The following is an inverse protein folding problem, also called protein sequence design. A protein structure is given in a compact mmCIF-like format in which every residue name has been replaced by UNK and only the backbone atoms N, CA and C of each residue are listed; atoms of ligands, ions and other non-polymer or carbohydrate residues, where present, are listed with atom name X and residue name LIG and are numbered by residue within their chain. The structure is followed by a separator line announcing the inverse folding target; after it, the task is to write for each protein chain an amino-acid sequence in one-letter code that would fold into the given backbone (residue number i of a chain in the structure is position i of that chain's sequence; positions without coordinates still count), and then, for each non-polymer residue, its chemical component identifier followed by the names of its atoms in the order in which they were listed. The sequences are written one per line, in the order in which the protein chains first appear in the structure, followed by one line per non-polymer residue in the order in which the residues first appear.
data_IF_675023056612
#
_entry.id   IF_675023056612
#
_cell.length_a   1.000
_cell.length_b   1.000
_cell.length_c   1.000
_cell.angle_alpha   90.00
_cell.angle_beta   90.00
_cell.angle_gamma   90.00
#
_symmetry.space_group_name_H-M   'P 1'
#
loop_
_entity.id
_entity.type
_entity.pdbx_description
1 polymer ?
#
# COMPACT_ATOMS: atom_id res chain seq x y z
N UNK A 1 -52.43 37.43 62.23
CA UNK A 1 -52.09 36.04 63.17
C UNK A 1 -52.91 34.84 61.96
N UNK A 2 -52.56 34.97 60.56
CA UNK A 2 -52.89 34.72 59.11
C UNK A 2 -51.88 34.52 58.01
N UNK A 3 -50.64 34.82 58.21
CA UNK A 3 -49.78 34.32 57.51
C UNK A 3 -48.88 33.35 57.69
N UNK A 4 -48.74 32.89 59.05
CA UNK A 4 -47.69 31.82 59.22
C UNK A 4 -48.79 30.25 58.74
N UNK A 5 -49.80 30.20 58.61
CA UNK A 5 -50.89 29.01 58.44
C UNK A 5 -50.05 28.91 56.47
N UNK A 6 -50.11 29.78 56.39
CA UNK A 6 -49.74 30.01 54.28
C UNK A 6 -49.02 29.03 53.86
N UNK A 7 -47.56 29.64 54.94
CA UNK A 7 -46.44 28.82 54.78
C UNK A 7 -45.98 27.29 54.60
N UNK A 8 -46.54 27.22 55.71
CA UNK A 8 -46.36 25.71 56.78
C UNK A 8 -47.18 24.94 55.05
N UNK A 9 -47.98 25.46 54.71
CA UNK A 9 -49.01 24.88 53.29
C UNK A 9 -48.25 24.55 52.48
N UNK A 10 -47.38 26.07 52.05
CA UNK A 10 -46.60 25.43 51.01
C UNK A 10 -45.43 24.77 51.17
N UNK A 11 -44.93 25.01 52.22
CA UNK A 11 -43.30 23.82 52.48
C UNK A 11 -43.99 22.43 52.64
N UNK A 12 -44.86 21.82 53.12
CA UNK A 12 -45.27 20.31 52.64
C UNK A 12 -45.67 19.84 51.41
N UNK A 13 -45.70 21.34 50.48
CA UNK A 13 -46.53 20.51 49.18
C UNK A 13 -44.87 20.69 48.68
N UNK A 14 -43.92 21.31 48.66
CA UNK A 14 -42.69 21.37 47.85
C UNK A 14 -41.93 20.16 48.77
N UNK A 15 -42.39 19.51 49.65
CA UNK A 15 -41.52 18.33 50.64
C UNK A 15 -42.22 16.83 49.58
N UNK A 16 -43.50 17.41 49.36
CA UNK A 16 -44.19 15.83 48.95
C UNK A 16 -43.91 16.07 47.75
N UNK A 17 -43.52 16.92 46.56
CA UNK A 17 -42.90 17.06 45.23
C UNK A 17 -41.57 16.82 45.02
N UNK A 18 -40.75 16.60 46.17
CA UNK A 18 -39.57 16.40 46.32
C UNK A 18 -39.20 14.57 46.07
N UNK A 19 -40.08 14.06 47.06
CA UNK A 19 -40.00 12.41 47.23
C UNK A 19 -40.55 11.65 45.83
N UNK A 20 -41.54 12.40 45.11
CA UNK A 20 -42.41 12.34 44.21
C UNK A 20 -41.24 11.89 42.70
N UNK A 21 -40.48 12.97 42.93
CA UNK A 21 -39.52 12.99 41.37
C UNK A 21 -38.47 12.29 41.57
N UNK A 22 -38.22 11.45 42.54
CA UNK A 22 -36.93 10.74 42.65
C UNK A 22 -37.22 9.39 41.74
N UNK A 23 -38.12 8.93 41.41
CA UNK A 23 -38.72 7.60 41.38
C UNK A 23 -39.02 7.48 39.27
N UNK A 24 -39.52 8.63 38.77
CA UNK A 24 -39.84 8.13 37.26
C UNK A 24 -38.62 8.75 36.24
N UNK A 25 -37.30 8.77 36.18
CA UNK A 25 -36.62 8.99 34.59
C UNK A 25 -35.89 7.76 34.89
N UNK A 26 -36.12 7.36 33.79
CA UNK A 26 -35.44 5.96 33.04
C UNK A 26 -34.35 7.15 32.65
N UNK A 27 -33.50 6.96 33.08
CA UNK A 27 -32.10 7.72 32.40
C UNK A 27 -30.92 6.84 31.44
N UNK A 28 -31.64 6.36 30.62
CA UNK A 28 -31.58 5.18 29.65
C UNK A 28 -31.29 5.85 28.46
N UNK A 29 -31.67 6.69 28.37
CA UNK A 29 -31.47 7.96 26.93
C UNK A 29 -31.49 9.61 26.95
N UNK A 30 -30.47 9.55 27.47
CA UNK A 30 -30.01 11.14 27.64
C UNK A 30 -28.97 11.29 26.46
N UNK A 31 -29.28 12.30 25.49
CA UNK A 31 -28.63 12.41 24.43
C UNK A 31 -27.13 12.50 25.02
N UNK A 32 -26.66 12.89 26.50
CA UNK A 32 -25.72 12.87 26.91
C UNK A 32 -24.47 11.62 26.66
N UNK A 33 -25.81 10.44 27.44
CA UNK A 33 -25.36 8.48 27.26
C UNK A 33 -25.32 8.60 25.62
N UNK A 34 -25.83 8.97 24.51
CA UNK A 34 -25.93 8.74 23.46
C UNK A 34 -24.55 9.15 23.01
N UNK A 35 -24.09 10.09 22.63
CA UNK A 35 -22.79 10.90 22.67
C UNK A 35 -21.62 10.08 23.16
N UNK A 36 -22.11 9.88 24.43
CA UNK A 36 -20.90 9.30 25.45
C UNK A 36 -20.41 7.47 24.65
N UNK A 37 -21.94 6.93 24.71
CA UNK A 37 -21.46 5.37 24.01
C UNK A 37 -21.50 5.10 22.37
N UNK A 38 -21.57 6.43 21.73
CA UNK A 38 -20.98 6.41 20.23
C UNK A 38 -19.46 7.04 20.32
N UNK A 39 -18.97 7.82 21.36
CA UNK A 39 -17.57 7.77 21.61
C UNK A 39 -16.36 6.32 21.74
N UNK A 40 -17.17 5.64 22.99
CA UNK A 40 -16.27 4.53 23.52
C UNK A 40 -16.46 3.77 22.44
N UNK A 41 -17.83 3.54 21.54
CA UNK A 41 -17.45 2.67 20.12
C UNK A 41 -16.55 3.41 19.45
N UNK A 42 -16.15 3.85 19.11
CA UNK A 42 -15.82 4.80 17.86
C UNK A 42 -14.34 4.64 18.59
N UNK A 43 -14.05 4.65 19.62
CA UNK A 43 -12.43 4.37 20.21
C UNK A 43 -12.02 2.95 19.97
N UNK A 44 -13.26 1.90 20.30
CA UNK A 44 -12.72 0.82 20.56
C UNK A 44 -12.76 0.24 18.90
N UNK A 45 -13.12 0.90 18.36
CA UNK A 45 -13.35 0.71 16.33
C UNK A 45 -11.97 0.95 15.91
N UNK A 46 -11.53 2.54 16.32
CA UNK A 46 -10.31 2.89 15.82
C UNK A 46 -9.33 2.37 16.20
N UNK A 47 -9.34 2.04 17.36
CA UNK A 47 -8.12 0.56 17.86
C UNK A 47 -7.70 -0.54 17.44
N UNK A 48 -9.09 -1.16 17.07
CA UNK A 48 -9.54 -2.52 16.13
C UNK A 48 -8.81 -1.66 14.71
N UNK A 49 -8.71 -0.45 14.23
CA UNK A 49 -8.23 -0.09 13.02
C UNK A 49 -7.00 -0.06 13.09
N UNK A 50 -6.42 0.83 14.01
CA UNK A 50 -4.81 0.95 14.19
C UNK A 50 -4.34 -0.43 14.36
N UNK A 51 -5.04 -1.38 15.16
CA UNK A 51 -4.15 -2.63 15.77
C UNK A 51 -4.19 -3.44 14.32
N UNK A 52 -5.03 -3.26 13.24
CA UNK A 52 -4.84 -4.13 11.70
C UNK A 52 -3.72 -3.24 11.34
N UNK A 53 -3.92 -1.56 11.03
CA UNK A 53 -3.06 -0.91 10.09
C UNK A 53 -1.37 -1.11 10.85
N UNK A 54 -1.48 -1.09 11.87
CA UNK A 54 0.08 -1.62 12.55
C UNK A 54 1.09 -2.58 12.02
N UNK A 55 0.05 -3.75 11.37
CA UNK A 55 0.76 -5.34 11.14
C UNK A 55 0.99 -4.64 9.29
N UNK A 56 0.77 -3.65 8.76
CA UNK A 56 1.27 -3.43 7.20
C UNK A 56 2.75 -3.27 7.48
N UNK A 57 3.64 -3.53 6.50
CA UNK A 57 4.74 -3.76 6.12
C UNK A 57 5.35 -2.79 4.99
N UNK A 58 6.49 -2.05 4.88
CA UNK A 58 6.63 -1.51 3.37
C UNK A 58 7.04 -3.35 3.12
N UNK A 59 6.68 -3.00 1.27
CA UNK A 59 7.50 -3.89 0.52
C UNK A 59 8.84 -2.86 -0.11
N UNK A 60 9.96 -4.36 0.12
CA UNK A 60 10.87 -3.90 -0.83
C UNK A 60 10.62 -3.61 -2.50
N UNK A 61 11.48 -2.48 -3.04
CA UNK A 61 11.52 -2.56 -4.42
C UNK A 61 11.06 -3.57 -5.04
N UNK A 62 12.13 -4.60 -4.88
CA UNK A 62 12.31 -6.16 -6.17
C UNK A 62 10.75 -6.58 -5.90
N UNK A 63 10.09 -6.91 -4.63
CA UNK A 63 8.82 -7.20 -4.36
C UNK A 63 7.60 -6.64 -4.85
N UNK A 64 7.63 -5.35 -5.20
CA UNK A 64 6.62 -3.98 -5.46
C UNK A 64 6.86 -4.43 -6.80
N UNK A 65 7.97 -4.38 -7.46
CA UNK A 65 8.35 -4.65 -9.15
C UNK A 65 7.51 -5.99 -9.14
N UNK A 66 8.41 -6.89 -8.53
CA UNK A 66 7.33 -8.44 -9.03
C UNK A 66 6.02 -8.01 -8.98
N UNK A 67 4.99 -7.46 -8.03
CA UNK A 67 3.87 -7.19 -8.07
C UNK A 67 3.14 -6.59 -9.13
N UNK A 68 3.81 -5.45 -9.54
CA UNK A 68 3.59 -4.79 -10.56
C UNK A 68 3.55 -5.44 -12.04
N UNK A 69 4.80 -6.19 -11.98
CA UNK A 69 4.67 -7.30 -13.23
C UNK A 69 3.38 -8.45 -13.47
N UNK A 70 3.05 -8.94 -11.74
CA UNK A 70 2.14 -9.76 -11.58
C UNK A 70 1.02 -9.27 -12.16
N UNK A 71 0.39 -8.53 -11.79
CA UNK A 71 -0.95 -7.56 -11.95
C UNK A 71 -0.97 -7.04 -13.44
N UNK A 72 0.08 -6.42 -13.79
CA UNK A 72 0.26 -6.00 -15.30
C UNK A 72 -0.35 -7.66 -16.06
N UNK A 73 0.08 -8.46 -16.19
CA UNK A 73 -0.44 -9.86 -16.93
C UNK A 73 -1.91 -10.18 -16.77
N UNK A 74 -2.88 -9.34 -16.54
CA UNK A 74 -4.15 -9.31 -16.50
C UNK A 74 -4.81 -9.42 -15.17
N UNK A 75 -6.44 -9.26 -15.04
CA UNK A 75 -6.90 -8.54 -13.65
C UNK A 75 -6.88 -9.79 -13.02
N UNK A 76 -5.99 -9.94 -11.85
CA UNK A 76 -5.43 -10.67 -10.76
C UNK A 76 -6.47 -10.72 -9.80
N UNK A 77 -7.14 -11.84 -9.14
CA UNK A 77 -7.81 -11.54 -8.20
C UNK A 77 -6.52 -12.14 -7.01
N UNK A 78 -7.56 -11.12 -5.59
CA UNK A 78 -6.95 -11.37 -4.32
C UNK A 78 -6.55 -13.25 -4.12
N UNK A 79 -7.08 -13.60 -4.62
CA UNK A 79 -6.76 -15.14 -4.32
C UNK A 79 -5.48 -15.31 -4.83
N UNK A 80 -5.24 -15.15 -5.93
CA UNK A 80 -4.29 -15.56 -7.22
C UNK A 80 -2.97 -14.58 -6.12
N UNK A 81 -2.92 -13.10 -5.77
CA UNK A 81 -2.32 -12.76 -5.32
C UNK A 81 -1.65 -13.55 -4.38
N UNK A 82 -2.38 -14.06 -3.39
CA UNK A 82 -2.11 -14.67 -1.66
C UNK A 82 -1.47 -15.90 -2.02
N UNK A 83 -1.57 -16.81 -3.22
CA UNK A 83 -1.21 -17.72 -3.84
C UNK A 83 0.06 -17.74 -4.28
N UNK A 84 0.75 -16.47 -4.76
CA UNK A 84 2.24 -16.46 -5.53
C UNK A 84 2.91 -15.66 -4.38
N UNK A 85 2.19 -14.40 -3.91
CA UNK A 85 3.15 -13.52 -2.69
C UNK A 85 2.53 -14.18 -1.39
N UNK A 86 3.26 -15.13 -0.51
CA UNK A 86 2.77 -15.51 0.99
C UNK A 86 3.07 -14.34 1.98
N UNK A 87 3.82 -13.18 1.44
CA UNK A 87 4.06 -12.37 2.07
C UNK A 87 3.39 -11.24 2.39
N UNK A 88 2.23 -11.17 1.74
CA UNK A 88 1.52 -9.97 1.48
C UNK A 88 -0.03 -10.05 2.41
N UNK A 89 0.09 -9.11 3.34
CA UNK A 89 -1.41 -8.74 4.30
C UNK A 89 -2.34 -8.11 3.98
N UNK A 90 -3.49 -8.12 4.07
CA UNK A 90 -4.21 -7.22 3.29
C UNK A 90 -4.05 -6.12 4.34
N UNK A 91 -3.52 -5.83 5.07
CA UNK A 91 -2.76 -4.69 5.53
C UNK A 91 -1.95 -3.78 4.97
N UNK A 92 -1.11 -4.58 4.43
CA UNK A 92 0.38 -3.92 3.20
C UNK A 92 -0.19 -3.84 1.77
N UNK A 93 -1.74 -4.90 1.81
CA UNK A 93 -1.68 -4.58 0.06
C UNK A 93 -2.45 -3.31 0.44
N UNK A 94 -3.22 -2.44 1.56
CA UNK A 94 -3.91 -1.63 1.26
C UNK A 94 -2.74 -0.09 1.60
N UNK A 95 -1.77 -0.09 2.21
CA UNK A 95 -0.92 0.44 1.68
C UNK A 95 -0.08 1.19 0.24
N UNK A 96 -0.90 0.11 -0.83
CA UNK A 96 0.04 0.45 -2.40
C UNK A 96 -1.52 0.74 -2.93
N UNK A 97 -2.43 0.56 -2.39
CA UNK A 97 -4.06 0.72 -3.11
C UNK A 97 -4.61 2.56 -3.16
N UNK A 98 -4.63 2.62 -4.23
CA UNK A 98 -5.18 4.50 -4.43
C UNK A 98 -6.62 4.33 -3.69
N UNK A 99 -7.28 3.46 -3.62
CA UNK A 99 -8.98 3.36 -2.92
C UNK A 99 -8.33 2.93 -1.95
N UNK A 100 -9.03 3.94 -0.92
CA UNK A 100 -8.79 4.01 0.68
C UNK A 100 -10.26 3.62 1.64
N UNK A 101 -10.42 2.28 2.28
CA UNK A 101 -11.71 2.20 2.91
C UNK A 101 -12.33 3.33 4.21
N UNK A 102 -13.34 3.25 3.78
CA UNK A 102 -14.32 4.33 4.36
C UNK A 102 -14.19 3.76 6.27
N UNK A 103 -14.63 4.94 7.26
CA UNK A 103 -14.87 4.60 8.48
C UNK A 103 -15.95 3.55 8.67
N UNK A 104 -16.51 2.67 9.21
CA UNK A 104 -17.76 1.89 9.61
C UNK A 104 -18.85 2.55 10.61
N UNK A 105 -17.43 3.11 11.64
CA UNK A 105 -17.80 4.07 12.72
C UNK A 105 -17.61 5.23 12.90
N UNK A 106 -18.58 6.60 12.43
CA UNK A 106 -18.67 7.39 12.30
C UNK A 106 -17.94 8.76 13.46
N UNK A 107 -16.22 9.15 12.69
CA UNK A 107 -15.89 9.50 13.96
C UNK A 107 -16.17 10.67 14.38
N UNK A 108 -16.11 10.81 15.91
CA UNK A 108 -16.90 12.20 16.35
C UNK A 108 -16.23 13.46 15.56
N UNK A 109 -17.22 14.84 15.38
CA UNK A 109 -17.27 15.90 14.94
C UNK A 109 -15.82 16.57 15.05
N UNK A 110 -15.54 16.16 16.31
CA UNK A 110 -13.84 17.59 16.83
C UNK A 110 -12.77 16.57 16.68
N UNK A 111 -13.03 14.84 16.46
CA UNK A 111 -11.97 14.31 15.74
C UNK A 111 -11.45 14.93 14.54
N UNK A 112 -9.73 14.98 14.45
CA UNK A 112 -9.49 14.59 13.61
C UNK A 112 -9.75 14.04 12.11
N UNK A 113 -9.89 12.91 12.40
CA UNK A 113 -10.15 11.55 11.92
C UNK A 113 -11.75 11.67 10.76
N UNK A 114 -12.61 12.60 11.28
CA UNK A 114 -13.59 13.24 10.74
C UNK A 114 -13.04 13.83 9.26
N UNK A 115 -12.18 13.96 8.51
CA UNK A 115 -11.93 15.06 7.72
C UNK A 115 -10.35 13.95 6.85
N UNK A 116 -10.47 12.34 7.46
CA UNK A 116 -9.25 11.79 6.59
C UNK A 116 -9.57 10.31 6.55
N UNK A 117 -9.44 9.39 5.92
CA UNK A 117 -9.46 8.08 5.57
C UNK A 117 -8.95 7.25 6.85
N UNK A 118 -9.64 6.35 7.39
CA UNK A 118 -8.38 5.37 8.46
C UNK A 118 -7.06 5.26 7.76
N UNK A 119 -7.18 4.86 6.39
CA UNK A 119 -5.59 4.55 6.05
C UNK A 119 -5.11 5.81 5.17
N UNK A 120 -4.31 6.64 6.50
CA UNK A 120 -3.36 7.88 5.50
C UNK A 120 -2.36 6.66 4.91
N UNK A 121 -3.08 6.78 3.40
CA UNK A 121 -1.75 6.35 2.36
C UNK A 121 -0.46 7.14 2.80
N UNK A 122 0.28 6.98 2.99
CA UNK A 122 1.88 7.72 3.58
C UNK A 122 2.57 8.47 2.21
N UNK A 123 1.81 8.12 1.21
CA UNK A 123 2.42 8.91 -0.38
C UNK A 123 1.44 8.35 -1.08
N UNK A 124 0.45 9.34 -1.40
CA UNK A 124 -0.09 8.86 -2.55
C UNK A 124 1.23 8.96 -3.88
N UNK A 125 2.39 9.10 -3.64
CA UNK A 125 3.04 8.95 -4.38
C UNK A 125 3.73 7.53 -5.28
N UNK A 126 2.87 6.76 -3.68
CA UNK A 126 3.06 4.79 -4.01
C UNK A 126 2.19 4.30 -4.11
N UNK A 127 1.03 4.78 -4.58
CA UNK A 127 -0.02 3.63 -4.93
C UNK A 127 -0.17 3.44 -6.14
N UNK A 128 0.48 2.04 -6.55
CA UNK A 128 1.02 1.59 -7.74
C UNK A 128 -0.27 0.67 -8.21
N UNK A 129 -1.58 0.34 -7.26
CA UNK A 129 -2.51 -0.74 -7.00
C UNK A 129 -3.93 0.16 -7.05
N UNK A 130 -5.06 -0.37 -7.80
CA UNK A 130 -6.22 0.31 -7.50
C UNK A 130 -7.51 -0.99 -7.63
N UNK A 131 -8.57 -0.94 -7.51
CA UNK A 131 -9.63 -1.67 -7.39
C UNK A 131 -10.13 -1.76 -8.21
N UNK A 132 -10.62 -3.06 -8.98
CA UNK A 132 -11.25 -2.77 -10.26
C UNK A 132 -12.57 -2.49 -10.33
N UNK A 133 -13.12 -2.91 -9.00
CA UNK A 133 -14.50 -2.47 -8.22
C UNK A 133 -14.53 -2.53 -7.02
N UNK A 134 -14.30 -1.10 -6.25
CA UNK A 134 -14.54 -0.59 -5.08
C UNK A 134 -15.96 -1.26 -4.80
N UNK A 135 -15.87 -2.69 -3.35
CA UNK A 135 -16.79 -3.20 -2.65
C UNK A 135 -17.78 -2.02 -2.23
N UNK A 136 -19.08 -2.31 -2.22
CA UNK A 136 -19.77 -1.37 -1.22
C UNK A 136 -19.56 -1.27 0.32
N UNK A 137 -19.01 -2.74 0.51
CA UNK A 137 -18.86 -2.29 2.18
C UNK A 137 -17.31 -2.22 2.50
N UNK A 138 -16.67 -1.38 1.95
CA UNK A 138 -15.29 -1.12 1.66
C UNK A 138 -15.09 -0.30 2.55
N UNK A 139 -15.04 -0.79 4.29
CA UNK A 139 -14.96 0.04 5.64
C UNK A 139 -13.07 -0.50 6.30
N UNK A 140 -12.73 0.10 6.86
CA UNK A 140 -11.67 -0.31 7.42
C UNK A 140 -12.01 -1.24 8.72
N UNK A 141 -10.94 -2.03 9.33
CA UNK A 141 -9.82 -2.48 8.91
C UNK A 141 -10.56 -3.41 7.63
N UNK A 142 -10.53 -3.26 6.02
CA UNK A 142 -10.84 -4.08 5.12
C UNK A 142 -10.17 -5.31 4.95
N UNK A 143 -10.75 -6.62 4.92
CA UNK A 143 -9.43 -7.97 4.25
C UNK A 143 -10.36 -8.12 3.30
N UNK A 144 -9.76 -8.75 2.23
CA UNK A 144 -9.79 -8.98 0.75
C UNK A 144 -10.62 -10.09 0.71
N UNK A 145 -11.54 -10.66 0.11
CA UNK A 145 -12.25 -10.97 -0.62
C UNK A 145 -10.73 -12.06 -1.48
N UNK A 146 -11.32 -13.14 -1.97
CA UNK A 146 -10.82 -13.84 -2.85
C UNK A 146 -11.34 -13.42 -3.93
N UNK A 147 -12.30 -12.94 -4.14
CA UNK A 147 -12.74 -11.95 -5.72
C UNK A 147 -12.43 -10.77 -5.83
N UNK A 148 -12.00 -9.95 -4.56
CA UNK A 148 -11.27 -8.62 -5.12
C UNK A 148 -10.03 -8.38 -5.97
N UNK A 149 -10.41 -7.85 -7.20
CA UNK A 149 -9.68 -7.46 -8.40
C UNK A 149 -8.78 -6.44 -8.34
N UNK A 150 -7.62 -6.37 -8.93
CA UNK A 150 -6.61 -5.34 -8.45
C UNK A 150 -6.09 -4.99 -10.28
N UNK A 151 -6.13 -3.65 -10.37
CA UNK A 151 -5.22 -3.46 -11.79
C UNK A 151 -4.01 -2.17 -11.34
N UNK A 152 -2.87 -1.51 -12.35
CA UNK A 152 -2.76 -0.90 -12.14
C UNK A 152 -2.96 0.76 -12.30
N UNK A 153 -2.29 1.83 -11.17
CA UNK A 153 -2.71 2.79 -11.63
C UNK A 153 -1.91 3.19 -12.59
N UNK A 154 -2.26 4.57 -12.79
CA UNK A 154 -1.05 5.60 -13.69
C UNK A 154 0.06 5.54 -13.13
N UNK A 155 0.19 5.16 -12.08
CA UNK A 155 1.96 5.27 -11.78
C UNK A 155 2.31 3.94 -11.62
N UNK A 156 1.48 2.75 -11.15
CA UNK A 156 1.69 1.26 -11.76
C UNK A 156 2.27 1.47 -13.63
N UNK A 157 1.37 1.82 -14.11
CA UNK A 157 2.08 1.68 -15.45
C UNK A 157 2.97 2.35 -15.79
N UNK A 158 3.37 3.66 -15.34
CA UNK A 158 4.35 4.49 -15.91
C UNK A 158 5.93 3.62 -14.85
N UNK A 159 5.63 2.82 -13.59
CA UNK A 159 7.25 2.24 -13.30
C UNK A 159 7.14 1.51 -13.97
N UNK A 160 6.46 0.15 -14.55
CA UNK A 160 5.86 -0.57 -15.42
C UNK A 160 6.90 -0.46 -17.03
N UNK A 161 6.47 0.82 -17.47
CA UNK A 161 7.31 1.11 -18.61
C UNK A 161 8.51 1.57 -18.37
N UNK A 162 8.67 1.77 -17.56
CA UNK A 162 10.40 2.37 -16.98
C UNK A 162 11.07 0.77 -16.65
N UNK A 163 10.05 0.44 -16.30
CA UNK A 163 10.89 -1.30 -15.70
C UNK A 163 11.14 -1.83 -16.83
N UNK A 164 10.39 -1.96 -17.92
CA UNK A 164 10.52 -2.33 -18.71
C UNK A 164 11.71 -2.16 -19.74
N UNK A 165 12.09 -1.03 -20.30
CA UNK A 165 13.05 0.00 -20.44
C UNK A 165 14.55 -0.30 -19.70
N UNK A 166 14.17 -0.50 -18.63
CA UNK A 166 15.45 -0.85 -18.06
C UNK A 166 16.03 -1.98 -18.15
N UNK A 167 14.68 -3.29 -18.44
CA UNK A 167 15.19 -4.46 -18.57
C UNK A 167 15.77 -4.97 -20.09
N UNK A 168 15.09 -4.21 -21.11
CA UNK A 168 15.65 -4.14 -22.31
C UNK A 168 17.38 -3.13 -22.60
N UNK A 169 17.29 -2.51 -21.87
CA UNK A 169 18.88 -1.59 -21.59
C UNK A 169 19.60 -2.73 -21.02
N UNK A 170 19.40 -3.56 -20.15
CA UNK A 170 20.45 -4.44 -19.44
C UNK A 170 20.67 -6.03 -20.66
N UNK A 171 19.16 -6.15 -21.32
CA UNK A 171 19.60 -7.38 -21.96
C UNK A 171 20.41 -7.08 -23.33
N UNK A 172 20.49 -5.57 -23.88
CA UNK A 172 21.67 -5.48 -24.95
C UNK A 172 22.68 -4.76 -24.36
N UNK A 173 22.43 -4.33 -23.18
CA UNK A 173 24.18 -4.44 -22.44
C UNK A 173 24.64 -5.97 -22.44
N UNK A 174 23.80 -6.47 -21.99
CA UNK A 174 24.35 -8.56 -22.12
C UNK A 174 25.16 -8.66 -23.02
N UNK A 175 24.20 -8.70 -24.33
CA UNK A 175 24.58 -8.96 -25.55
C UNK A 175 25.40 -8.58 -26.47
N UNK A 176 25.85 -7.01 -25.71
CA UNK A 176 27.33 -6.53 -26.44
C UNK A 176 28.29 -6.81 -25.42
N UNK A 177 28.21 -7.23 -24.44
CA UNK A 177 29.13 -8.11 -23.47
C UNK A 177 29.63 -8.89 -24.44
N UNK A 178 28.86 -10.00 -24.43
CA UNK A 178 28.84 -11.30 -24.95
C UNK A 178 29.63 -11.05 -26.08
N UNK A 179 28.91 -10.26 -27.33
CA UNK A 179 29.62 -9.83 -28.80
C UNK A 179 30.95 -9.57 -28.46
N UNK A 180 31.42 -8.77 -27.80
CA UNK A 180 32.65 -7.68 -27.33
C UNK A 180 33.68 -9.28 -26.88
N UNK A 181 32.91 -9.98 -25.44
CA UNK A 181 34.09 -10.74 -25.63
C UNK A 181 34.46 -11.76 -26.76
N UNK A 182 33.19 -12.01 -27.31
CA UNK A 182 33.42 -13.13 -28.61
C UNK A 182 34.83 -12.46 -29.80
N UNK A 183 33.98 -11.14 -29.95
CA UNK A 183 35.33 -10.32 -30.60
C UNK A 183 36.70 -10.39 -29.95
N UNK A 184 36.53 -10.52 -29.03
CA UNK A 184 38.07 -10.10 -28.29
C UNK A 184 38.73 -11.19 -28.52
N UNK A 185 37.97 -12.23 -28.51
CA UNK A 185 38.76 -14.29 -28.47
C UNK A 185 39.26 -13.94 -30.42
N UNK A 186 38.68 -13.78 -30.84
CA UNK A 186 38.73 -13.41 -32.52
C UNK A 186 39.65 -12.64 -32.76
N UNK A 187 39.71 -11.03 -32.34
CA UNK A 187 41.03 -10.29 -32.41
C UNK A 187 41.95 -10.51 -31.83
N UNK A 188 42.25 -11.34 -30.60
CA UNK A 188 43.31 -11.89 -30.06
C UNK A 188 44.19 -12.93 -30.96
N UNK A 189 42.72 -13.68 -31.54
CA UNK A 189 43.43 -15.17 -32.74
C UNK A 189 44.25 -14.25 -34.37
N UNK A 190 43.36 -12.98 -34.36
CA UNK A 190 43.85 -12.24 -35.94
C UNK A 190 45.37 -11.78 -35.23
N UNK A 191 45.49 -10.87 -34.10
CA UNK A 191 46.60 -10.23 -33.63
C UNK A 191 47.46 -11.57 -33.89
N UNK A 192 47.42 -12.91 -32.92
CA UNK A 192 48.58 -13.83 -33.37
C UNK A 192 49.29 -14.31 -34.95
N UNK A 193 48.00 -14.38 -35.48
CA UNK A 193 47.81 -15.01 -37.11
C UNK A 193 48.92 -13.64 -37.61
N UNK A 194 48.71 -11.70 -37.65
CA UNK A 194 49.08 -10.83 -37.98
C UNK A 194 50.78 -10.94 -37.43
N UNK A 195 50.83 -11.25 -36.42
CA UNK A 195 52.53 -11.47 -36.06
C UNK A 195 53.09 -12.41 -36.52
N UNK A 196 52.15 -13.88 -36.71
CA UNK A 196 53.55 -14.73 -37.79
C UNK A 196 53.63 -14.42 -38.93
N UNK A 197 52.44 -13.60 -39.63
CA UNK A 197 52.69 -13.09 -41.19
C UNK A 197 53.74 -12.27 -41.14
N UNK A 198 53.82 -11.22 -40.35
CA UNK A 198 54.94 -10.36 -40.44
C UNK A 198 56.37 -11.13 -40.11
N UNK A 199 56.32 -12.24 -39.37
CA UNK A 199 57.80 -12.66 -38.78
C UNK A 199 57.74 -13.51 -40.67
N UNK A 200 56.88 -14.24 -41.20
CA UNK A 200 57.34 -14.82 -42.17
C UNK A 200 57.70 -13.95 -43.38
N UNK A 201 57.17 -12.76 -43.85
CA UNK A 201 57.65 -12.23 -44.79
C UNK A 201 58.58 -11.35 -44.62
N UNK A 202 59.46 -10.60 -42.76
CA UNK A 202 60.58 -10.48 -42.89
C UNK A 202 61.54 -11.57 -43.15
N UNK A 203 61.39 -13.22 -42.64
CA UNK A 203 61.98 -13.94 -42.95
C UNK A 203 62.59 -14.35 -45.07
N UNK A 204 61.11 -14.43 -45.45
CA UNK A 204 61.56 -14.43 -46.82
C UNK A 204 62.38 -13.17 -47.36
N UNK A 205 62.24 -11.96 -47.21
CA UNK A 205 63.06 -10.47 -47.56
C UNK A 205 64.38 -10.92 -47.23
N UNK A 206 64.84 -11.95 -46.13
CA UNK A 206 66.37 -11.49 -45.55
C UNK A 206 66.61 -13.28 -46.66
N UNK A 207 65.99 -14.24 -46.76
CA UNK A 207 66.14 -15.12 -47.66
C UNK A 207 66.37 -14.49 -49.17
N UNK A 208 65.60 -13.55 -49.24
CA UNK A 208 65.63 -13.31 -51.15
C UNK A 208 66.85 -12.83 -51.15
N UNK A 209 67.28 -11.61 -49.63
CA UNK A 209 68.39 -10.57 -49.94
C UNK A 209 69.75 -12.02 -49.90
N UNK A 210 69.70 -12.58 -49.62
CA UNK A 210 70.93 -13.44 -49.00
C UNK A 210 71.35 -14.48 -50.75
N UNK A 211 70.14 -14.91 -51.12
CA UNK A 211 70.48 -15.65 -52.33
C UNK A 211 69.93 -14.61 -53.83
N UNK A 212 70.07 -13.34 -53.90
CA UNK A 212 70.25 -12.73 -54.42
C UNK A 212 71.82 -11.97 -54.57
#
# INVERSE_FOLDING_TARGET
MSDIKKFSKQMDILKSSKDGLQNQISIQSSPVNYFHSSDEEYKCYKKKVQDFTSTAQNLPNDHLEELIFFINKGVQSYKDLKGQFHYLTDSTLQLYLLDSPEWKVEPPLYSRDSLYSPFKSKNYAQCYFELVTVPNNFYAPYYFTDSDEFQLTILGLNTLQRLEKENHALQLAEESLRISKESAKYGKFAAWLAGIGIFTTIIIAILSFIFS
#
